data_IF_294277339731
#
_entry.id   IF_294277339731
#
_cell.length_a   1.000
_cell.length_b   1.000
_cell.length_c   1.000
_cell.angle_alpha   90.00
_cell.angle_beta   90.00
_cell.angle_gamma   90.00
#
_symmetry.space_group_name_H-M   'P 1'
#
loop_
_entity.id
_entity.type
_entity.pdbx_description
1 polymer ?
#
# COMPACT_ATOMS: atom_id res chain seq x y z
N UNK A 1 -0.06 -13.96 -5.33
CA UNK A 1 0.10 -12.62 -4.56
C UNK A 1 -0.84 -11.89 -4.88
N UNK A 2 -2.21 -11.59 -4.94
CA UNK A 2 -2.92 -10.00 -5.15
C UNK A 2 -2.78 -9.11 -4.38
N UNK A 3 -2.47 -7.78 -4.90
CA UNK A 3 -2.08 -6.43 -3.95
C UNK A 3 -2.57 -5.56 -4.98
N UNK A 4 -2.74 -4.40 -4.33
CA UNK A 4 -3.66 -3.40 -4.51
C UNK A 4 -2.42 -2.08 -4.17
N UNK A 5 -2.10 -1.61 -5.27
CA UNK A 5 -1.53 -0.50 -5.35
C UNK A 5 -2.43 0.94 -5.35
N UNK A 6 -2.69 1.75 -3.91
CA UNK A 6 -3.02 2.56 -4.08
C UNK A 6 -1.38 4.39 -4.31
N UNK A 7 -1.59 4.35 -5.21
CA UNK A 7 -0.21 5.19 -6.27
C UNK A 7 -0.74 6.35 -6.88
N UNK A 8 -0.64 7.51 -6.85
CA UNK A 8 -0.69 8.43 -7.93
C UNK A 8 0.09 8.86 -9.04
N UNK A 9 1.05 8.84 -8.47
CA UNK A 9 2.29 8.49 -10.15
C UNK A 9 2.37 7.49 -10.63
N UNK A 10 2.00 8.03 -11.89
CA UNK A 10 1.82 7.12 -13.12
C UNK A 10 3.06 6.57 -13.47
N UNK A 11 4.48 6.88 -12.93
CA UNK A 11 5.72 6.49 -13.36
C UNK A 11 5.87 5.52 -12.51
N UNK A 12 5.60 5.54 -11.16
CA UNK A 12 5.73 4.92 -10.07
C UNK A 12 4.98 3.61 -10.34
N UNK A 13 3.91 3.69 -10.61
CA UNK A 13 2.39 2.61 -10.74
C UNK A 13 3.04 1.74 -12.18
N UNK A 14 3.36 2.40 -13.32
CA UNK A 14 4.17 1.72 -14.50
C UNK A 14 5.24 1.01 -14.07
N UNK A 15 6.24 1.17 -13.21
CA UNK A 15 7.16 0.31 -12.68
C UNK A 15 7.18 -0.51 -11.76
N UNK A 16 6.47 -0.33 -10.84
CA UNK A 16 6.41 -1.35 -9.73
C UNK A 16 5.42 -2.49 -10.55
N UNK A 17 3.92 -2.30 -11.46
CA UNK A 17 3.52 -3.33 -12.15
C UNK A 17 3.90 -4.02 -12.51
N UNK A 18 5.61 -3.55 -13.46
CA UNK A 18 6.62 -4.44 -14.52
C UNK A 18 6.74 -4.81 -13.57
N UNK A 19 7.79 -4.56 -12.44
CA UNK A 19 8.83 -5.47 -11.62
C UNK A 19 7.66 -6.59 -10.81
N UNK A 20 6.85 -5.90 -9.98
CA UNK A 20 5.71 -7.04 -8.78
C UNK A 20 5.38 -8.15 -9.79
N UNK A 21 4.50 -7.54 -11.27
CA UNK A 21 4.18 -8.51 -12.04
C UNK A 21 5.14 -9.40 -12.83
N UNK A 22 6.19 -9.24 -12.88
CA UNK A 22 7.63 -10.30 -12.95
C UNK A 22 7.71 -11.36 -12.12
N UNK A 23 7.31 -10.84 -10.95
CA UNK A 23 7.90 -11.46 -9.49
C UNK A 23 6.15 -12.50 -9.15
N UNK A 24 5.67 -12.22 -9.94
CA UNK A 24 4.58 -13.30 -9.99
C UNK A 24 3.16 -12.75 -9.01
N UNK A 25 3.31 -11.12 -9.20
CA UNK A 25 1.80 -10.61 -8.35
C UNK A 25 0.70 -10.33 -9.44
N UNK A 26 0.03 -10.02 -9.47
CA UNK A 26 -1.60 -10.02 -9.99
C UNK A 26 -1.49 -8.34 -8.87
N UNK A 27 -1.74 -7.43 -10.10
CA UNK A 27 -1.68 -5.85 -9.19
C UNK A 27 -3.03 -5.18 -9.73
N UNK A 28 -3.56 -4.90 -8.68
CA UNK A 28 -4.71 -3.81 -9.30
C UNK A 28 -4.23 -2.53 -8.58
N UNK A 29 -4.86 -1.27 -9.71
CA UNK A 29 -3.84 -0.08 -9.39
C UNK A 29 -5.60 0.91 -8.84
N UNK A 30 -4.85 1.83 -8.23
CA UNK A 30 -5.72 2.76 -7.80
C UNK A 30 -5.46 3.65 -7.83
N UNK A 31 -5.61 5.62 -8.22
CA UNK A 31 -4.68 6.42 -8.35
C UNK A 31 -5.71 7.41 -6.98
N UNK A 32 -6.21 7.24 -6.83
CA UNK A 32 -7.48 8.61 -6.37
C UNK A 32 -7.64 7.78 -4.34
N UNK A 33 -7.19 8.48 -3.72
CA UNK A 33 -7.82 8.14 -2.48
C UNK A 33 -9.35 7.71 -2.10
N UNK A 34 -10.05 8.51 -2.53
CA UNK A 34 -11.90 8.72 -2.63
C UNK A 34 -12.31 7.17 -3.53
N UNK A 35 -11.29 6.37 -4.21
CA UNK A 35 -11.89 5.45 -4.77
C UNK A 35 -11.05 3.98 -4.05
N UNK A 36 -10.20 4.44 -2.92
CA UNK A 36 -9.39 3.41 -2.27
C UNK A 36 -10.22 2.17 -2.03
N UNK A 37 -11.33 2.98 -1.19
CA UNK A 37 -11.83 1.76 -0.22
C UNK A 37 -12.88 0.68 -0.89
N UNK A 38 -13.65 1.07 -2.36
CA UNK A 38 -14.67 0.69 -3.35
C UNK A 38 -13.28 -0.53 -3.78
N UNK A 39 -12.03 -0.17 -4.13
CA UNK A 39 -11.50 -0.99 -4.91
C UNK A 39 -10.92 -1.87 -4.14
N UNK A 40 -10.34 -1.63 -2.68
CA UNK A 40 -9.90 -2.02 -1.80
C UNK A 40 -10.98 -3.55 -0.95
N UNK A 41 -12.41 -3.34 -1.43
CA UNK A 41 -13.54 -4.12 -1.61
C UNK A 41 -13.96 -5.21 -2.22
N UNK A 42 -13.70 -4.56 -4.00
CA UNK A 42 -13.49 -4.88 -5.18
C UNK A 42 -12.20 -6.03 -5.56
N UNK A 43 -11.24 -5.46 -5.26
CA UNK A 43 -10.00 -6.27 -5.59
C UNK A 43 -9.97 -8.08 -4.50
N UNK A 44 -10.09 -7.93 -3.54
CA UNK A 44 -10.11 -8.49 -1.88
C UNK A 44 -8.35 -8.92 -2.31
N UNK A 45 -8.21 -7.87 -1.76
CA UNK A 45 -6.33 -7.82 -2.14
C UNK A 45 -5.58 -8.48 -0.65
N UNK A 46 -4.73 -9.71 -0.87
CA UNK A 46 -3.98 -10.31 -0.30
C UNK A 46 -2.97 -9.28 0.67
N UNK A 47 -2.56 -8.34 0.06
CA UNK A 47 -1.45 -7.36 0.62
C UNK A 47 -2.40 -5.37 0.28
N UNK A 48 -2.29 -4.72 0.81
CA UNK A 48 -2.41 -3.23 -0.04
C UNK A 48 -1.16 -2.40 0.55
N UNK A 49 -0.74 -1.63 -1.11
CA UNK A 49 0.86 -1.00 -0.81
C UNK A 49 -0.07 0.25 -1.15
N UNK A 50 0.04 1.53 -0.27
CA UNK A 50 -0.33 2.83 0.14
C UNK A 50 0.53 3.74 0.11
N UNK A 51 0.15 5.06 -1.13
CA UNK A 51 1.48 6.26 -0.77
C UNK A 51 -0.11 6.98 0.49
N UNK A 52 0.93 7.41 0.79
CA UNK A 52 0.04 8.30 2.24
C UNK A 52 0.05 10.10 1.41
N UNK A 53 -0.18 10.54 0.34
CA UNK A 53 0.35 11.62 -0.53
C UNK A 53 -0.78 11.39 -1.69
N UNK A 54 -1.61 11.64 -1.64
CA UNK A 54 -2.84 11.04 -2.49
C UNK A 54 -4.04 11.89 -3.24
N UNK A 55 -4.21 12.60 -4.01
CA UNK A 55 -5.33 13.42 -4.38
C UNK A 55 -6.58 12.84 -3.73
N UNK A 56 -7.48 13.97 -3.90
CA UNK A 56 -8.83 13.30 -2.56
C UNK A 56 -8.75 13.32 -1.40
N UNK A 57 -9.00 11.44 -0.73
CA UNK A 57 -8.65 11.05 0.58
C UNK A 57 -7.15 10.63 0.78
N UNK A 58 -6.53 11.15 1.96
CA UNK A 58 -5.08 11.01 1.90
C UNK A 58 -5.06 9.84 2.46
N UNK A 59 -3.70 9.13 2.42
CA UNK A 59 -3.67 7.69 2.87
C UNK A 59 -4.07 7.60 3.94
N UNK A 60 -3.45 8.21 5.10
CA UNK A 60 -3.50 7.89 6.22
C UNK A 60 -5.29 8.05 6.85
N UNK A 61 -5.88 8.86 6.34
CA UNK A 61 -7.60 8.50 6.68
C UNK A 61 -7.93 7.45 5.91
N UNK A 62 -8.04 6.92 4.02
CA UNK A 62 -7.65 5.84 3.28
C UNK A 62 -7.84 4.52 4.66
N UNK A 63 -6.59 4.63 5.45
CA UNK A 63 -6.27 3.41 6.29
C UNK A 63 -6.98 3.81 7.35
N UNK A 64 -7.03 4.78 7.87
CA UNK A 64 -8.38 4.70 9.26
C UNK A 64 -9.36 3.94 9.29
N UNK A 65 -10.05 4.62 7.91
CA UNK A 65 -11.38 4.57 7.42
C UNK A 65 -11.32 2.40 7.34
N UNK A 66 -10.71 2.33 6.79
CA UNK A 66 -10.06 0.42 6.24
C UNK A 66 -10.29 0.13 7.44
N UNK A 67 -9.77 0.46 8.35
CA UNK A 67 -9.91 -0.75 10.15
C UNK A 67 -10.76 0.07 10.90
N UNK A 68 -11.60 1.31 10.73
CA UNK A 68 -12.86 1.11 11.51
C UNK A 68 -13.75 0.21 10.35
N UNK A 69 -13.84 0.30 9.16
CA UNK A 69 -15.14 -0.42 8.53
C UNK A 69 -14.51 -2.36 8.42
N UNK A 70 -14.01 -2.40 10.05
CA UNK A 70 -13.11 -3.58 9.43
C UNK A 70 -12.44 -4.69 8.88
N UNK A 71 -11.67 -4.19 8.03
CA UNK A 71 -10.75 -4.69 6.78
C UNK A 71 -9.19 -4.55 7.39
N UNK A 72 -9.17 -6.10 7.56
CA UNK A 72 -7.65 -6.72 8.26
C UNK A 72 -6.60 -6.93 7.12
N UNK A 73 -6.93 -6.51 6.27
CA UNK A 73 -5.71 -6.89 4.93
C UNK A 73 -4.34 -6.33 5.24
N UNK A 74 -3.57 -6.94 5.28
CA UNK A 74 -2.13 -6.12 5.89
C UNK A 74 -1.57 -5.11 4.38
N UNK A 75 -1.25 -4.18 4.98
CA UNK A 75 -0.57 -2.75 4.70
C UNK A 75 0.56 -2.42 4.82
N UNK A 76 1.28 -2.10 3.76
CA UNK A 76 2.23 -1.43 3.88
C UNK A 76 2.47 -0.31 3.41
N UNK A 77 2.82 0.68 4.06
CA UNK A 77 3.00 2.01 3.47
C UNK A 77 4.11 2.15 2.61
N UNK A 78 4.24 2.78 1.24
CA UNK A 78 5.36 3.35 0.54
C UNK A 78 4.95 4.71 -0.03
N UNK A 79 5.96 5.56 0.65
CA UNK A 79 5.69 6.89 0.68
C UNK A 79 6.91 7.75 1.10
N UNK A 80 7.18 9.13 0.21
CA UNK A 80 8.01 9.73 0.13
C UNK A 80 8.36 10.35 2.03
N UNK A 81 7.30 10.54 2.94
CA UNK A 81 6.98 10.60 4.08
C UNK A 81 7.94 9.90 4.95
N UNK A 82 9.16 9.88 5.34
CA UNK A 82 10.10 8.95 5.71
C UNK A 82 10.88 9.10 7.25
N UNK A 83 9.96 10.42 7.63
CA UNK A 83 10.40 10.73 9.26
C UNK A 83 10.20 9.42 10.01
N UNK A 84 11.22 9.30 11.39
CA UNK A 84 10.06 8.33 12.53
C UNK A 84 8.68 9.27 12.89
N UNK A 85 8.88 10.60 12.99
CA UNK A 85 7.47 10.43 13.50
C UNK A 85 6.20 10.10 12.14
N UNK A 86 6.71 10.35 10.90
CA UNK A 86 5.75 9.80 10.21
C UNK A 86 5.31 8.52 10.37
N UNK A 87 6.19 7.47 10.18
CA UNK A 87 6.03 5.83 10.34
C UNK A 87 5.46 5.62 11.75
N UNK A 88 6.14 6.65 12.72
CA UNK A 88 5.29 6.46 14.30
C UNK A 88 3.34 6.43 13.99
N UNK A 89 3.55 7.29 12.95
CA UNK A 89 1.93 7.63 13.05
C UNK A 89 1.71 6.77 11.86
N UNK A 90 1.77 6.02 11.41
CA UNK A 90 1.06 5.45 10.32
C UNK A 90 1.06 3.70 10.68
N UNK A 91 2.16 3.61 11.61
CA UNK A 91 2.06 2.18 12.40
C UNK A 91 1.14 2.29 13.49
N UNK A 92 0.97 3.64 14.08
CA UNK A 92 -0.15 3.28 14.76
C UNK A 92 -1.47 3.48 14.29
N UNK A 93 -1.63 4.46 12.91
CA UNK A 93 -3.02 4.54 12.35
C UNK A 93 -3.44 2.81 11.96
N UNK A 94 -2.56 1.64 11.79
CA UNK A 94 -3.25 0.39 11.10
C UNK A 94 -2.34 -0.31 10.34
N UNK A 95 -1.34 0.93 10.04
CA UNK A 95 -0.25 0.11 9.15
C UNK A 95 0.75 -1.25 9.91
N UNK A 96 0.86 -1.92 8.65
CA UNK A 96 1.55 -3.21 9.40
C UNK A 96 3.15 -3.36 8.96
N UNK A 97 3.55 -2.30 8.00
CA UNK A 97 4.64 -2.16 7.63
C UNK A 97 5.24 -0.77 7.07
N UNK A 98 6.16 -0.35 7.12
CA UNK A 98 6.45 1.01 6.51
C UNK A 98 7.72 1.03 5.87
N UNK A 99 7.85 1.83 4.33
CA UNK A 99 9.05 1.89 4.07
C UNK A 99 9.15 2.84 3.06
N UNK A 100 10.26 3.60 3.08
CA UNK A 100 10.50 5.08 2.66
C UNK A 100 10.80 5.35 1.18
N UNK A 101 10.37 6.30 0.57
CA UNK A 101 11.05 6.17 -0.56
C UNK A 101 12.03 7.13 -0.73
N UNK A 102 13.32 7.14 -1.45
CA UNK A 102 13.66 5.60 -2.50
C UNK A 102 13.99 4.22 -1.67
N UNK A 103 13.24 3.63 -2.36
CA UNK A 103 13.44 2.05 -1.43
C UNK A 103 14.37 1.57 -2.91
N UNK A 104 14.63 0.13 -2.04
CA UNK A 104 14.96 -1.04 -3.31
C UNK A 104 14.09 -2.09 -3.35
N UNK A 105 14.36 -2.27 -4.29
CA UNK A 105 12.79 -3.39 -4.67
C UNK A 105 13.11 -4.53 -4.22
N UNK A 106 14.12 -5.49 -4.33
CA UNK A 106 14.12 -6.74 -3.54
C UNK A 106 13.49 -6.62 -1.73
N UNK A 107 13.97 -5.48 -1.81
CA UNK A 107 13.73 -5.19 0.34
C UNK A 107 11.72 -5.00 0.05
N UNK A 108 11.30 -4.38 -0.48
CA UNK A 108 10.01 -4.03 -0.64
C UNK A 108 9.38 -5.55 -1.70
N UNK A 109 9.29 -6.37 -2.02
CA UNK A 109 9.30 -7.65 -2.59
C UNK A 109 9.37 -8.31 -1.27
N UNK A 110 10.41 -8.84 -0.59
CA UNK A 110 10.65 -9.49 0.79
C UNK A 110 9.64 -9.14 1.88
N UNK A 111 9.43 -7.63 2.12
CA UNK A 111 8.55 -7.15 3.00
C UNK A 111 6.95 -7.25 2.58
N UNK A 112 6.35 -7.43 1.32
CA UNK A 112 5.57 -7.95 0.88
C UNK A 112 4.82 -9.65 0.92
N UNK A 113 6.49 -10.40 0.69
CA UNK A 113 5.95 -11.69 0.84
C UNK A 113 5.64 -11.79 2.50
N UNK A 114 6.21 -11.25 3.61
CA UNK A 114 6.63 -11.39 4.91
C UNK A 114 5.23 -11.33 5.08
N UNK A 115 4.28 -10.39 5.06
CA UNK A 115 2.97 -9.82 5.21
C UNK A 115 2.08 -10.83 4.41
N UNK A 116 2.20 -11.31 3.41
CA UNK A 116 1.11 -12.59 2.85
C UNK A 116 1.58 -13.23 3.84
N UNK A 117 2.48 -14.16 4.16
CA UNK A 117 2.88 -14.89 5.13
C UNK A 117 2.27 -15.11 6.63
N UNK A 118 1.74 -14.02 7.45
CA UNK A 118 0.88 -13.77 8.38
C UNK A 118 -0.25 -14.19 8.65
N UNK A 119 -0.98 -13.96 7.30
CA UNK A 119 -2.42 -14.02 7.55
C UNK A 119 -2.68 -15.73 7.46
#
# INVERSE_FOLDING_TARGET
>A
MKLLLVEDDASMQAALQRALGRRGMEITVCTDGNQALARWHASAPDVVLLDLTLPGLDGLQVLEQARKGGLTTPVLILTARGTVGDRIIGLNTGADDYLAKPFDLDELEARLRALHRRR
#
